data_IF_274633872124
#
_entry.id   IF_274633872124
#
_cell.length_a   1.000
_cell.length_b   1.000
_cell.length_c   1.000
_cell.angle_alpha   90.00
_cell.angle_beta   90.00
_cell.angle_gamma   90.00
#
_symmetry.space_group_name_H-M   'P 1'
#
loop_
_entity.id
_entity.type
_entity.pdbx_description
1 polymer ?
#
# COMPACT_ATOMS: atom_id res chain seq x y z
N UNK A 1 64.29 -59.12 -3.48
CA UNK A 1 64.13 -57.80 -4.21
C UNK A 1 62.96 -57.32 -5.22
N UNK A 2 62.67 -58.65 -5.82
CA UNK A 2 61.37 -58.21 -6.92
C UNK A 2 60.07 -58.26 -5.96
N UNK A 3 59.63 -58.59 -4.68
CA UNK A 3 58.21 -57.89 -4.06
C UNK A 3 58.34 -56.75 -3.89
N UNK A 4 59.50 -56.20 -3.64
CA UNK A 4 59.46 -54.45 -2.95
C UNK A 4 59.38 -53.58 -4.19
N UNK A 5 59.60 -53.96 -5.84
CA UNK A 5 59.46 -53.53 -7.12
C UNK A 5 57.75 -53.78 -7.13
N UNK A 6 57.55 -54.78 -7.00
CA UNK A 6 56.15 -55.21 -7.32
C UNK A 6 55.15 -53.89 -6.31
N UNK A 7 55.40 -53.96 -5.22
CA UNK A 7 54.79 -53.12 -4.06
C UNK A 7 54.94 -51.44 -4.44
N UNK A 8 55.94 -51.18 -4.67
CA UNK A 8 56.08 -50.02 -5.36
C UNK A 8 55.43 -49.52 -6.40
N UNK A 9 55.19 -50.53 -7.63
CA UNK A 9 54.30 -50.12 -8.52
C UNK A 9 52.52 -50.36 -8.35
N UNK A 10 52.33 -50.57 -8.04
CA UNK A 10 50.91 -50.76 -7.16
C UNK A 10 50.74 -49.15 -6.47
N UNK A 11 51.39 -48.91 -5.82
CA UNK A 11 51.62 -47.78 -4.84
C UNK A 11 51.34 -46.77 -5.26
N UNK A 12 52.29 -46.89 -6.69
CA UNK A 12 52.38 -45.30 -7.50
C UNK A 12 50.94 -45.60 -8.41
N UNK A 13 50.34 -46.42 -8.93
CA UNK A 13 49.55 -46.56 -9.88
C UNK A 13 48.43 -45.92 -8.68
N UNK A 14 48.40 -46.37 -7.64
CA UNK A 14 47.34 -46.10 -6.60
C UNK A 14 47.64 -44.14 -6.67
N UNK A 15 48.75 -44.14 -6.28
CA UNK A 15 48.80 -42.24 -6.13
C UNK A 15 48.60 -42.12 -7.18
N UNK A 16 48.88 -42.33 -8.47
CA UNK A 16 48.30 -41.63 -9.71
C UNK A 16 46.27 -41.60 -9.81
N UNK A 17 46.01 -42.36 -9.46
CA UNK A 17 44.73 -42.87 -9.82
C UNK A 17 43.89 -41.67 -8.52
N UNK A 18 44.33 -41.93 -7.47
CA UNK A 18 43.78 -40.70 -6.34
C UNK A 18 44.25 -39.11 -6.75
N UNK A 19 45.11 -39.16 -7.21
CA UNK A 19 45.24 -37.36 -7.94
C UNK A 19 44.79 -37.61 -9.12
N UNK A 20 44.57 -37.88 -10.13
CA UNK A 20 42.95 -37.97 -11.04
C UNK A 20 42.06 -37.57 -10.40
N UNK A 21 40.88 -38.92 -9.73
CA UNK A 21 40.11 -38.66 -8.75
C UNK A 21 40.11 -37.12 -8.14
N UNK A 22 40.98 -36.85 -7.93
CA UNK A 22 41.39 -34.88 -7.02
C UNK A 22 40.92 -34.43 -7.55
N UNK A 23 42.11 -34.24 -9.19
CA UNK A 23 41.38 -33.81 -9.85
C UNK A 23 40.04 -33.33 -10.67
N UNK A 24 39.87 -34.64 -10.66
CA UNK A 24 38.13 -35.02 -11.18
C UNK A 24 37.19 -33.92 -10.55
N UNK A 25 37.17 -34.52 -8.70
CA UNK A 25 36.35 -33.84 -8.05
C UNK A 25 36.85 -32.37 -7.79
N UNK A 26 37.63 -31.98 -7.77
CA UNK A 26 38.33 -30.51 -7.72
C UNK A 26 37.68 -29.19 -8.80
N UNK A 27 37.40 -29.91 -10.29
CA UNK A 27 37.35 -29.58 -11.60
C UNK A 27 35.59 -29.67 -11.33
N UNK A 28 34.77 -30.61 -10.90
CA UNK A 28 33.68 -30.46 -11.11
C UNK A 28 33.25 -29.82 -9.24
N UNK A 29 34.06 -29.41 -8.25
CA UNK A 29 33.46 -28.70 -7.68
C UNK A 29 33.48 -27.23 -8.00
N UNK A 30 34.65 -26.35 -8.69
CA UNK A 30 34.60 -25.28 -9.52
C UNK A 30 33.55 -25.23 -10.43
N UNK A 31 33.36 -26.07 -10.83
CA UNK A 31 32.12 -26.19 -11.84
C UNK A 31 30.83 -25.56 -11.10
N UNK A 32 30.54 -26.62 -9.90
CA UNK A 32 29.16 -26.17 -9.07
C UNK A 32 29.00 -24.94 -8.56
N UNK A 33 30.79 -24.55 -7.88
CA UNK A 33 30.00 -23.16 -7.79
C UNK A 33 30.26 -22.29 -8.77
N UNK A 34 30.86 -22.06 -9.59
CA UNK A 34 30.27 -21.47 -10.76
C UNK A 34 28.94 -21.53 -11.44
N UNK A 35 28.00 -22.61 -11.43
CA UNK A 35 27.09 -22.45 -11.42
C UNK A 35 25.93 -22.09 -10.38
N UNK A 36 26.58 -22.21 -9.40
CA UNK A 36 25.98 -21.45 -8.11
C UNK A 36 25.90 -20.19 -7.55
N UNK A 37 27.35 -19.47 -8.26
CA UNK A 37 27.77 -18.30 -8.40
C UNK A 37 26.61 -17.62 -9.52
N UNK A 38 26.09 -18.09 -10.91
CA UNK A 38 25.59 -17.63 -11.38
C UNK A 38 23.89 -17.63 -11.44
N UNK A 39 23.28 -18.90 -10.68
CA UNK A 39 21.96 -18.57 -10.42
C UNK A 39 21.93 -17.92 -9.23
N UNK A 40 23.05 -17.44 -8.25
CA UNK A 40 22.84 -16.31 -7.28
C UNK A 40 22.36 -15.09 -7.86
N UNK A 41 23.13 -15.13 -9.43
CA UNK A 41 23.57 -13.76 -9.91
C UNK A 41 22.31 -13.14 -10.71
N UNK A 42 21.23 -14.44 -10.76
CA UNK A 42 19.96 -14.08 -12.00
C UNK A 42 19.18 -14.31 -10.79
N UNK A 43 19.16 -15.31 -9.84
CA UNK A 43 17.95 -14.89 -8.58
C UNK A 43 18.26 -13.29 -8.29
N UNK A 44 18.92 -12.70 -8.32
CA UNK A 44 19.48 -11.19 -7.33
C UNK A 44 18.85 -10.42 -8.81
N UNK A 45 19.27 -10.69 -9.67
CA UNK A 45 19.06 -9.45 -10.58
C UNK A 45 17.18 -9.59 -11.02
N UNK A 46 16.63 -11.23 -11.26
CA UNK A 46 15.36 -11.55 -11.35
C UNK A 46 14.60 -10.35 -9.73
N UNK A 47 14.76 -10.40 -8.89
CA UNK A 47 14.46 -10.20 -7.35
C UNK A 47 14.54 -8.42 -7.45
N UNK A 48 15.92 -7.88 -8.47
CA UNK A 48 15.43 -6.48 -8.47
C UNK A 48 14.12 -6.17 -9.72
N UNK A 49 14.44 -6.49 -10.62
CA UNK A 49 13.46 -6.51 -11.48
C UNK A 49 12.16 -6.89 -11.15
N UNK A 50 11.54 -7.74 -10.32
CA UNK A 50 10.26 -8.04 -9.62
C UNK A 50 9.94 -6.68 -8.61
N UNK A 51 11.16 -6.49 -7.69
CA UNK A 51 10.43 -5.44 -6.98
C UNK A 51 10.62 -4.36 -7.91
N UNK A 52 11.24 -3.38 -8.72
CA UNK A 52 11.06 -2.02 -9.08
C UNK A 52 9.52 -2.39 -9.74
N UNK A 53 9.00 -3.69 -10.57
CA UNK A 53 7.80 -3.53 -10.94
C UNK A 53 7.30 -3.23 -9.72
N UNK A 54 7.23 -4.01 -8.99
CA UNK A 54 5.75 -3.98 -7.70
C UNK A 54 5.50 -2.58 -7.23
N UNK A 55 6.81 -1.94 -7.32
CA UNK A 55 6.89 -0.73 -6.49
C UNK A 55 6.24 0.64 -7.65
N UNK A 56 6.96 0.47 -9.21
CA UNK A 56 6.07 0.93 -10.17
C UNK A 56 4.55 0.68 -10.43
N UNK A 57 4.09 -0.62 -9.62
CA UNK A 57 2.24 -0.90 -10.02
C UNK A 57 1.95 -0.10 -9.13
N UNK A 58 2.02 -0.18 -7.55
CA UNK A 58 1.77 0.62 -6.49
C UNK A 58 1.79 1.89 -6.72
N UNK A 59 3.06 2.60 -6.91
CA UNK A 59 2.94 4.00 -7.71
C UNK A 59 1.98 4.32 -8.29
N UNK A 60 1.61 3.63 -9.77
CA UNK A 60 0.57 3.78 -10.56
C UNK A 60 -0.86 3.76 -9.96
N UNK A 61 -0.75 2.61 -9.02
CA UNK A 61 -2.37 3.15 -8.88
C UNK A 61 -2.19 3.85 -7.99
N UNK A 62 -1.74 4.27 -6.75
CA UNK A 62 -1.86 5.68 -5.89
C UNK A 62 -2.25 6.53 -6.75
N UNK A 63 -1.08 6.73 -8.42
CA UNK A 63 -1.59 7.62 -8.74
C UNK A 63 -3.36 7.99 -9.66
N UNK A 64 -3.50 7.00 -9.94
CA UNK A 64 -4.92 6.66 -10.83
C UNK A 64 -5.92 7.24 -9.48
N UNK A 65 -5.77 6.19 -8.27
CA UNK A 65 -6.69 6.47 -7.20
C UNK A 65 -6.41 7.58 -6.30
N UNK A 66 -5.65 8.85 -6.89
CA UNK A 66 -5.38 10.05 -6.13
C UNK A 66 -6.41 11.00 -7.33
N UNK A 67 -5.92 10.49 -8.43
CA UNK A 67 -7.11 10.92 -9.66
C UNK A 67 -8.23 10.74 -9.48
N UNK A 68 -8.94 9.82 -9.24
CA UNK A 68 -10.38 9.63 -9.04
C UNK A 68 -10.76 10.16 -7.61
N UNK A 69 -9.96 10.48 -6.35
CA UNK A 69 -10.58 11.07 -5.45
C UNK A 69 -10.70 12.05 -5.70
N UNK A 70 -9.47 13.05 -6.74
CA UNK A 70 -9.70 14.68 -7.05
C UNK A 70 -10.87 14.75 -7.69
N UNK A 71 -11.51 14.10 -8.70
CA UNK A 71 -12.54 14.18 -9.54
C UNK A 71 -13.82 14.11 -8.39
N UNK A 72 -13.87 12.96 -7.84
CA UNK A 72 -15.05 12.95 -6.63
C UNK A 72 -15.46 14.31 -6.02
N UNK A 73 -13.79 14.50 -5.45
CA UNK A 73 -14.04 16.04 -4.82
C UNK A 73 -14.48 17.08 -5.55
N UNK A 74 -14.09 16.97 -6.59
CA UNK A 74 -14.61 18.60 -7.45
C UNK A 74 -16.01 18.59 -7.77
N UNK A 75 -16.81 17.07 -7.83
CA UNK A 75 -18.17 16.76 -8.30
C UNK A 75 -18.84 16.94 -7.13
N UNK A 76 -18.06 16.83 -5.88
CA UNK A 76 -19.13 17.01 -4.49
C UNK A 76 -19.17 18.18 -4.35
N UNK A 77 -18.09 19.08 -4.66
CA UNK A 77 -18.38 20.72 -4.35
C UNK A 77 -19.20 21.42 -5.51
N UNK A 78 -18.97 21.09 -6.80
CA UNK A 78 -20.16 21.30 -7.38
C UNK A 78 -21.78 21.06 -6.81
N UNK A 79 -21.88 19.48 -6.63
CA UNK A 79 -23.10 19.31 -6.31
C UNK A 79 -23.23 19.84 -4.75
N UNK A 80 -22.12 20.35 -3.70
CA UNK A 80 -22.37 21.02 -2.89
C UNK A 80 -23.04 22.55 -3.22
N UNK A 81 -22.88 23.76 -4.13
CA UNK A 81 -22.94 24.37 -4.94
C UNK A 81 -24.61 24.25 -5.01
N UNK A 82 -24.89 23.21 -5.71
CA UNK A 82 -25.95 23.08 -6.60
C UNK A 82 -27.29 23.21 -5.25
N UNK A 83 -26.79 22.36 -4.40
CA UNK A 83 -27.67 21.99 -3.35
C UNK A 83 -28.23 23.32 -2.42
N UNK A 84 -27.04 24.14 -1.99
CA UNK A 84 -27.36 25.79 -1.61
C UNK A 84 -27.98 26.07 -2.61
N UNK A 85 -27.95 26.12 -3.56
CA UNK A 85 -28.96 27.36 -4.56
C UNK A 85 -30.19 26.79 -4.43
N UNK A 86 -30.68 25.48 -4.27
CA UNK A 86 -31.94 24.90 -4.48
C UNK A 86 -32.71 25.14 -2.48
N UNK A 87 -31.54 25.29 -1.69
CA UNK A 87 -32.04 25.40 -0.21
C UNK A 87 -32.07 26.83 -0.34
N UNK A 88 -31.31 27.59 -0.79
CA UNK A 88 -31.93 29.22 -1.13
C UNK A 88 -33.07 29.80 -1.98
N UNK A 89 -33.25 28.74 -3.15
CA UNK A 89 -34.78 28.75 -3.25
C UNK A 89 -35.55 28.92 -2.96
N UNK A 90 -35.57 27.17 -2.27
CA UNK A 90 -36.82 26.50 -1.58
C UNK A 90 -36.85 26.70 0.25
N UNK A 91 -36.43 27.41 0.53
CA UNK A 91 -36.21 27.94 2.14
C UNK A 91 -37.27 27.88 2.66
N UNK A 92 -37.90 26.72 3.71
CA UNK A 92 -39.11 26.67 4.63
C UNK A 92 -40.22 25.79 3.74
N UNK A 93 -39.85 25.05 2.06
CA UNK A 93 -40.77 24.20 1.96
C UNK A 93 -40.39 23.06 2.34
N UNK A 94 -41.56 21.98 2.55
CA UNK A 94 -41.29 20.59 3.19
C UNK A 94 -40.39 19.97 2.50
N UNK A 95 -40.11 19.41 1.16
CA UNK A 95 -39.03 19.20 0.37
C UNK A 95 -37.69 19.15 0.80
N UNK A 96 -37.12 20.23 1.75
CA UNK A 96 -36.29 20.56 2.23
C UNK A 96 -35.79 19.04 3.15
N UNK A 97 -36.51 18.76 3.86
CA UNK A 97 -36.42 17.46 4.88
C UNK A 97 -35.33 16.07 3.97
N UNK A 98 -36.18 15.94 2.39
CA UNK A 98 -35.98 14.93 1.78
C UNK A 98 -33.98 15.43 1.31
N UNK A 99 -34.13 16.66 1.25
CA UNK A 99 -32.93 17.46 0.88
C UNK A 99 -31.61 17.97 1.75
N UNK A 100 -32.15 17.60 2.67
CA UNK A 100 -30.58 17.33 3.97
C UNK A 100 -30.28 15.88 3.60
N UNK A 101 -30.94 14.93 3.51
CA UNK A 101 -30.50 13.51 2.99
C UNK A 101 -29.53 13.66 2.37
N UNK A 102 -29.99 14.52 1.25
CA UNK A 102 -28.87 14.59 -0.14
C UNK A 102 -27.63 15.40 -0.10
N UNK A 103 -27.61 16.30 0.74
CA UNK A 103 -26.55 17.16 1.48
C UNK A 103 -25.81 16.23 2.43
N UNK A 104 -26.16 15.35 3.47
CA UNK A 104 -25.62 14.42 4.09
C UNK A 104 -24.74 13.65 3.13
N UNK A 105 -25.45 12.51 2.04
CA UNK A 105 -24.91 11.75 1.49
C UNK A 105 -23.73 12.14 0.61
N UNK A 106 -23.77 13.71 -0.60
CA UNK A 106 -23.07 14.44 -1.07
C UNK A 106 -21.72 14.87 0.21
N UNK A 107 -21.58 15.27 1.76
CA UNK A 107 -20.27 15.57 2.26
C UNK A 107 -19.97 14.24 2.67
N UNK A 108 -20.56 13.12 2.74
CA UNK A 108 -20.04 12.02 3.16
C UNK A 108 -19.18 11.33 1.96
N UNK A 109 -18.79 11.75 0.54
CA UNK A 109 -18.76 11.29 -0.58
C UNK A 109 -17.46 12.41 -0.27
N UNK A 110 -17.82 13.27 -0.45
CA UNK A 110 -16.55 14.46 -0.04
C UNK A 110 -15.69 13.68 0.56
N UNK A 111 -15.69 13.35 1.80
CA UNK A 111 -14.84 12.80 2.83
C UNK A 111 -14.20 11.43 2.54
N UNK A 112 -14.73 10.51 1.85
CA UNK A 112 -14.49 9.65 1.48
C UNK A 112 -13.48 9.61 0.07
N UNK A 113 -13.56 10.70 -0.55
CA UNK A 113 -13.04 10.94 -1.59
C UNK A 113 -11.48 11.93 -0.85
N UNK A 114 -11.75 12.03 -0.02
CA UNK A 114 -10.63 12.86 1.20
C UNK A 114 -10.10 11.54 1.51
N UNK A 115 -10.66 10.98 2.14
CA UNK A 115 -9.91 9.37 2.82
C UNK A 115 -8.92 8.83 1.14
N UNK A 116 -9.29 8.20 0.25
CA UNK A 116 -9.01 8.03 -0.60
C UNK A 116 -7.96 8.68 -1.27
N UNK A 117 -7.56 10.09 -1.19
CA UNK A 117 -6.47 10.60 -1.34
C UNK A 117 -5.88 10.70 -0.83
N UNK A 118 -5.74 10.91 0.63
CA UNK A 118 -5.07 10.75 1.97
C UNK A 118 -4.65 9.35 2.31
N UNK A 119 -4.58 8.45 1.36
CA UNK A 119 -4.39 6.83 1.47
C UNK A 119 -3.26 6.83 0.44
N UNK A 120 -3.58 7.75 -0.74
CA UNK A 120 -2.84 7.49 -1.34
C UNK A 120 -1.64 8.87 -1.51
N UNK A 121 -1.15 9.57 -0.18
CA UNK A 121 -0.48 10.24 -0.09
C UNK A 121 -0.53 11.78 -0.93
N UNK A 122 -2.13 11.60 -0.69
CA UNK A 122 -2.39 13.24 -0.79
C UNK A 122 -1.98 14.18 0.72
N UNK A 123 -1.68 15.36 0.43
CA UNK A 123 -1.78 15.65 2.49
C UNK A 123 -2.89 15.96 3.11
N UNK A 124 -2.80 15.07 4.14
CA UNK A 124 -3.89 15.54 5.09
C UNK A 124 -3.91 16.89 5.48
N UNK A 125 -5.17 17.77 5.04
CA UNK A 125 -5.36 18.91 5.23
C UNK A 125 -4.63 19.12 6.29
N UNK A 126 -4.05 20.51 6.94
CA UNK A 126 -3.77 20.80 8.42
C UNK A 126 -4.57 21.40 9.30
N UNK A 127 -5.34 20.40 9.87
CA UNK A 127 -6.32 20.82 11.49
C UNK A 127 -4.96 20.83 12.47
N UNK A 128 -4.42 21.81 12.24
CA UNK A 128 -3.33 22.59 13.17
C UNK A 128 -4.40 23.01 15.20
N UNK A 129 -5.24 22.76 14.87
CA UNK A 129 -5.84 23.19 16.16
C UNK A 129 -6.73 22.17 16.71
N UNK A 130 -6.50 22.35 18.35
CA UNK A 130 -7.34 21.18 19.04
C UNK A 130 -8.53 21.34 18.65
N UNK A 131 -9.19 19.73 18.26
CA UNK A 131 -10.58 20.14 18.19
C UNK A 131 -11.54 19.51 19.45
N UNK A 132 -12.09 19.80 20.13
CA UNK A 132 -12.51 19.55 20.99
C UNK A 132 -13.45 17.96 20.94
N UNK A 133 -13.58 16.91 22.00
CA UNK A 133 -14.26 16.08 22.45
C UNK A 133 -15.42 16.00 21.28
N UNK A 134 -16.24 17.07 21.62
CA UNK A 134 -17.61 17.06 21.08
C UNK A 134 -17.23 17.51 19.81
N UNK A 135 -16.81 18.04 19.41
CA UNK A 135 -16.47 18.24 17.98
C UNK A 135 -15.49 17.02 16.90
N UNK A 136 -14.91 16.27 17.84
CA UNK A 136 -14.90 15.11 16.87
C UNK A 136 -16.13 14.26 17.37
N UNK A 137 -16.97 14.00 18.39
CA UNK A 137 -17.84 13.24 18.36
C UNK A 137 -18.99 13.62 17.30
N UNK A 138 -19.43 14.67 17.20
CA UNK A 138 -20.04 15.24 15.92
C UNK A 138 -19.79 15.07 15.05
N UNK A 139 -17.89 15.28 14.91
CA UNK A 139 -17.61 15.13 12.97
C UNK A 139 -18.27 13.14 12.71
N UNK A 140 -17.87 12.43 13.80
CA UNK A 140 -17.97 11.31 13.59
C UNK A 140 -19.14 10.43 13.33
N UNK A 141 -20.50 11.20 14.38
CA UNK A 141 -21.71 11.00 13.78
C UNK A 141 -22.09 11.00 12.72
N UNK A 142 -22.32 12.35 11.90
CA UNK A 142 -21.49 12.86 10.56
C UNK A 142 -21.16 11.97 9.45
N UNK A 143 -20.24 10.48 9.92
CA UNK A 143 -19.73 10.00 9.21
C UNK A 143 -20.32 8.48 8.83
N UNK A 144 -21.61 8.25 9.95
CA UNK A 144 -22.06 7.12 9.46
C UNK A 144 -23.94 7.51 9.66
N UNK A 145 -24.45 7.06 8.31
CA UNK A 145 -25.79 7.48 8.11
C UNK A 145 -26.65 6.46 8.79
N UNK A 146 -27.77 7.55 9.64
CA UNK A 146 -28.48 6.70 10.42
C UNK A 146 -28.25 6.13 12.14
N UNK A 147 -26.67 6.21 11.88
CA UNK A 147 -26.12 6.05 13.28
C UNK A 147 -27.23 6.93 14.88
N UNK A 148 -28.02 6.84 15.17
CA UNK A 148 -28.51 7.18 15.90
C UNK A 148 -28.40 7.05 17.60
N UNK A 149 -27.60 5.68 17.23
CA UNK A 149 -27.33 5.26 18.94
C UNK A 149 -26.53 6.45 19.67
N UNK A 150 -26.08 7.44 19.51
CA UNK A 150 -25.17 8.28 20.12
C UNK A 150 -25.81 9.29 20.12
N UNK A 151 -26.70 9.95 21.58
CA UNK A 151 -26.83 11.50 21.65
C UNK A 151 -26.11 12.21 22.17
N UNK A 152 -26.07 14.01 21.40
CA UNK A 152 -25.13 14.44 21.86
C UNK A 152 -25.79 15.64 22.72
N UNK A 153 -25.96 15.26 24.10
CA UNK A 153 -26.33 16.31 24.84
C UNK A 153 -25.89 17.74 24.71
N UNK A 154 -26.49 18.81 24.10
CA UNK A 154 -25.69 20.06 23.98
C UNK A 154 -25.34 20.37 25.71
N UNK A 155 -24.67 20.99 26.08
CA UNK A 155 -24.35 21.66 27.24
C UNK A 155 -25.20 22.55 27.11
N UNK A 156 -26.39 22.76 27.69
CA UNK A 156 -26.93 24.51 27.58
C UNK A 156 -26.56 25.12 28.64
N UNK A 157 -25.84 26.27 27.54
CA UNK A 157 -25.58 27.53 27.89
C UNK A 157 -24.33 27.90 27.94
N UNK A 158 -23.37 27.80 27.07
CA UNK A 158 -22.36 28.09 26.45
C UNK A 158 -22.13 28.81 24.80
N UNK A 159 -22.61 29.97 24.71
CA UNK A 159 -22.59 30.76 23.49
C UNK A 159 -21.07 31.07 23.46
N UNK A 160 -20.35 30.76 22.27
CA UNK A 160 -18.65 30.95 21.77
C UNK A 160 -19.51 31.88 20.78
#
# INVERSE_FOLDING_TARGET
MALVLRSRGVTRRKKESEAELQARLQYSQNELGRYQAELARIRNEQDVVIREAEQAAEENIKAVLKGAARFLQSLAAEQTTLLDGVQREYGGHPVLTDLMDITHANAQMARKAQGIAVMCGAPLGRRNQPASVYDVVRSAQSQIRNFQRVEIMQPSGIAL
#
